data_IF_948389247644
#
_entry.id   IF_948389247644
#
_cell.length_a   1.000
_cell.length_b   1.000
_cell.length_c   1.000
_cell.angle_alpha   90.00
_cell.angle_beta   90.00
_cell.angle_gamma   90.00
#
_symmetry.space_group_name_H-M   'P 1'
#
loop_
_entity.id
_entity.type
_entity.pdbx_description
1 polymer ?
#
# COMPACT_ATOMS: atom_id res chain seq x y z
N UNK A 1 -40.65 -22.51 20.67
CA UNK A 1 -41.12 -23.00 19.82
C UNK A 1 -40.83 -20.98 19.19
N UNK A 2 -40.03 -21.00 17.96
CA UNK A 2 -39.46 -21.63 16.85
C UNK A 2 -38.96 -20.54 16.07
N UNK A 3 -37.46 -20.03 16.09
CA UNK A 3 -36.52 -20.29 15.23
C UNK A 3 -37.09 -19.75 13.45
N UNK A 4 -36.54 -18.86 12.91
CA UNK A 4 -36.67 -18.71 12.00
C UNK A 4 -35.19 -18.20 11.42
N UNK A 5 -34.59 -18.57 10.24
CA UNK A 5 -33.39 -19.11 10.48
C UNK A 5 -32.55 -17.94 10.28
N UNK A 6 -31.06 -17.74 10.32
CA UNK A 6 -29.83 -17.17 10.35
C UNK A 6 -29.45 -17.36 8.93
N UNK A 7 -29.77 -16.74 7.58
CA UNK A 7 -29.33 -16.92 6.66
C UNK A 7 -27.92 -16.24 6.69
N UNK A 8 -26.65 -16.49 6.81
CA UNK A 8 -24.97 -16.21 6.43
C UNK A 8 -25.25 -15.06 5.59
N UNK A 9 -24.72 -13.94 6.12
CA UNK A 9 -23.59 -13.10 5.07
C UNK A 9 -23.01 -13.04 3.95
N UNK A 10 -22.96 -13.19 3.03
CA UNK A 10 -21.75 -13.37 1.71
C UNK A 10 -20.55 -12.83 2.44
N UNK A 11 -19.21 -13.81 2.45
CA UNK A 11 -17.97 -13.76 2.95
C UNK A 11 -17.71 -12.22 2.20
N UNK A 12 -16.98 -11.06 2.89
CA UNK A 12 -16.37 -9.74 2.29
C UNK A 12 -15.06 -10.44 1.91
N UNK A 13 -14.59 -10.31 0.12
CA UNK A 13 -13.72 -10.32 -0.24
C UNK A 13 -12.47 -9.59 -0.09
N UNK A 14 -12.67 -8.83 0.95
CA UNK A 14 -11.59 -8.26 1.08
C UNK A 14 -10.52 -8.40 2.60
N UNK A 15 -10.89 -9.68 3.07
CA UNK A 15 -10.28 -9.98 4.24
C UNK A 15 -8.98 -11.12 4.26
N UNK A 16 -9.00 -11.28 2.86
CA UNK A 16 -7.51 -12.53 2.34
C UNK A 16 -6.60 -11.37 1.90
N UNK A 17 -5.86 -10.60 2.11
CA UNK A 17 -4.44 -10.33 2.11
C UNK A 17 -3.35 -10.41 3.01
N UNK A 18 -3.00 -11.34 4.13
CA UNK A 18 -1.90 -11.72 4.48
C UNK A 18 -1.22 -10.09 5.13
N UNK A 19 -1.80 -9.31 6.56
CA UNK A 19 -1.16 -8.77 7.35
C UNK A 19 0.67 -9.27 7.40
N UNK A 20 1.59 -8.17 6.64
CA UNK A 20 2.80 -8.63 6.38
C UNK A 20 3.31 -9.27 7.88
N UNK A 21 3.50 -10.55 8.28
CA UNK A 21 4.01 -11.54 9.22
C UNK A 21 4.92 -10.70 9.77
N UNK A 22 4.78 -10.45 11.24
CA UNK A 22 5.31 -9.12 11.89
C UNK A 22 7.27 -9.53 11.68
N UNK A 23 7.37 -8.82 10.75
CA UNK A 23 9.24 -8.91 10.96
C UNK A 23 10.00 -8.53 12.13
N UNK A 24 9.99 -9.82 12.40
CA UNK A 24 10.94 -9.15 13.45
C UNK A 24 11.94 -8.24 13.45
N UNK A 25 11.41 -7.34 14.71
CA UNK A 25 12.13 -6.19 14.62
C UNK A 25 13.89 -6.50 15.34
N UNK A 26 14.86 -7.23 14.02
CA UNK A 26 15.94 -7.56 14.32
C UNK A 26 16.63 -6.25 14.61
N UNK A 27 16.89 -5.97 15.85
CA UNK A 27 17.71 -4.74 16.50
C UNK A 27 19.39 -5.15 15.72
N UNK A 28 19.55 -3.98 15.63
CA UNK A 28 21.04 -3.86 15.01
C UNK A 28 21.80 -4.43 16.06
N UNK A 29 21.96 -5.69 15.34
CA UNK A 29 23.02 -6.96 15.53
C UNK A 29 24.38 -6.29 16.07
N UNK A 30 24.53 -5.57 17.10
CA UNK A 30 25.89 -4.66 17.39
C UNK A 30 26.79 -5.54 17.44
N UNK A 31 27.91 -5.28 17.05
CA UNK A 31 29.00 -6.36 16.24
C UNK A 31 29.74 -7.00 18.02
N UNK A 32 29.24 -6.43 19.09
CA UNK A 32 30.25 -7.30 20.22
C UNK A 32 29.14 -8.38 20.02
N UNK A 33 27.68 -8.56 19.32
CA UNK A 33 26.95 -10.23 19.71
C UNK A 33 28.14 -10.92 19.21
N UNK A 34 28.72 -10.55 18.10
CA UNK A 34 29.10 -12.00 17.10
C UNK A 34 30.39 -12.57 17.46
N UNK A 35 31.35 -11.95 19.07
CA UNK A 35 32.64 -12.18 19.30
C UNK A 35 32.43 -12.10 20.36
N UNK A 36 33.17 -13.65 21.12
CA UNK A 36 33.62 -13.10 22.43
C UNK A 36 34.78 -11.91 22.81
N UNK A 37 34.28 -11.79 24.25
CA UNK A 37 35.39 -10.90 24.82
C UNK A 37 36.43 -11.61 24.58
N UNK A 38 37.71 -10.77 24.71
CA UNK A 38 38.88 -11.56 25.31
C UNK A 38 38.81 -12.05 26.74
N UNK A 39 38.85 -11.84 27.57
CA UNK A 39 38.51 -12.05 28.76
C UNK A 39 38.04 -13.07 28.62
N UNK A 40 36.84 -13.60 28.04
CA UNK A 40 35.98 -14.46 27.68
C UNK A 40 36.96 -16.09 27.14
N UNK A 41 37.39 -15.40 25.88
CA UNK A 41 37.81 -16.65 25.25
C UNK A 41 39.44 -16.72 25.71
N UNK A 42 39.94 -15.96 26.49
CA UNK A 42 41.49 -16.51 27.18
C UNK A 42 40.90 -17.98 28.36
N UNK A 43 39.12 -17.49 28.55
CA UNK A 43 38.97 -18.21 29.52
C UNK A 43 38.61 -19.85 29.39
N UNK A 44 37.77 -19.97 28.11
CA UNK A 44 37.21 -20.95 26.90
C UNK A 44 38.32 -21.39 26.41
N UNK A 45 39.27 -20.76 26.29
CA UNK A 45 40.54 -21.50 25.72
C UNK A 45 41.68 -22.17 26.88
N UNK A 46 40.98 -21.57 27.97
CA UNK A 46 41.61 -22.42 29.62
C UNK A 46 42.97 -21.43 29.69
N UNK A 47 43.52 -20.22 28.81
CA UNK A 47 44.62 -20.12 28.87
C UNK A 47 44.47 -19.20 30.47
N UNK A 48 43.66 -18.69 31.12
CA UNK A 48 43.58 -17.90 31.89
C UNK A 48 42.20 -18.68 33.06
N UNK A 49 42.47 -18.61 34.81
CA UNK A 49 41.19 -18.60 35.20
C UNK A 49 39.89 -17.83 35.63
N UNK A 50 39.05 -18.15 36.10
CA UNK A 50 38.11 -16.96 36.11
C UNK A 50 38.45 -16.60 37.70
N UNK A 51 38.89 -16.74 38.31
CA UNK A 51 40.02 -15.85 39.51
C UNK A 51 41.17 -15.19 38.96
N UNK A 52 41.79 -15.49 38.02
CA UNK A 52 42.72 -14.67 37.61
C UNK A 52 42.20 -13.24 36.44
N UNK A 53 41.28 -13.81 35.89
CA UNK A 53 40.42 -12.65 34.95
C UNK A 53 39.70 -11.55 36.11
N UNK A 54 38.78 -12.31 37.56
CA UNK A 54 38.55 -11.20 37.98
C UNK A 54 39.44 -10.83 38.87
N UNK A 55 40.50 -10.83 39.12
CA UNK A 55 41.63 -10.20 39.93
C UNK A 55 42.13 -8.98 39.00
N UNK A 56 42.24 -9.53 37.52
CA UNK A 56 43.02 -8.19 36.62
C UNK A 56 41.86 -7.13 36.23
N UNK A 57 40.20 -7.52 36.37
CA UNK A 57 39.25 -6.76 35.78
C UNK A 57 39.18 -5.81 37.28
N UNK A 58 39.22 -6.60 38.64
CA UNK A 58 39.83 -5.14 39.78
C UNK A 58 40.93 -4.66 39.82
N UNK A 59 41.67 -5.48 39.10
CA UNK A 59 43.05 -4.23 39.09
C UNK A 59 42.55 -3.06 38.01
N UNK A 60 41.93 -3.71 36.93
CA UNK A 60 41.72 -2.58 35.50
C UNK A 60 40.25 -0.98 35.71
N UNK A 61 39.69 -1.91 37.05
CA UNK A 61 39.06 -1.17 37.72
C UNK A 61 39.35 0.24 38.59
N UNK A 62 40.24 -0.80 39.56
CA UNK A 62 40.87 0.39 40.23
C UNK A 62 42.13 1.49 39.96
N UNK A 63 42.87 1.19 38.52
CA UNK A 63 43.30 1.60 37.86
C UNK A 63 43.22 3.05 37.05
N UNK A 64 41.18 2.87 36.33
CA UNK A 64 40.70 3.59 35.94
C UNK A 64 39.69 4.88 36.91
N UNK A 65 40.02 4.27 38.02
CA UNK A 65 39.28 4.89 39.12
C UNK A 65 40.45 6.08 39.84
N UNK A 66 41.76 5.80 39.30
CA UNK A 66 43.41 6.30 40.04
C UNK A 66 43.55 7.50 38.78
N UNK A 67 42.69 7.25 37.74
CA UNK A 67 42.95 8.48 36.25
C UNK A 67 43.90 7.63 35.38
N UNK A 68 44.81 6.06 35.52
CA UNK A 68 44.99 5.87 34.53
C UNK A 68 44.56 4.58 33.74
N UNK A 69 43.46 4.59 33.05
CA UNK A 69 42.95 3.60 32.55
C UNK A 69 43.96 2.68 32.02
N UNK A 70 43.99 0.72 32.16
CA UNK A 70 44.79 0.06 31.51
C UNK A 70 44.30 -0.62 30.49
N UNK A 71 44.65 -1.29 29.61
CA UNK A 71 43.95 -2.55 29.10
C UNK A 71 43.85 -4.02 29.44
N UNK A 72 42.91 -4.11 29.73
CA UNK A 72 42.97 -5.65 30.67
C UNK A 72 43.98 -6.51 30.24
N UNK A 73 44.63 -6.90 28.71
CA UNK A 73 45.21 -7.38 28.44
C UNK A 73 46.82 -7.33 28.91
N UNK A 74 47.47 -5.65 28.67
CA UNK A 74 48.40 -5.62 29.71
C UNK A 74 48.58 -5.83 30.95
N UNK A 75 47.23 -5.46 31.92
CA UNK A 75 47.19 -6.06 32.94
C UNK A 75 47.62 -7.48 33.25
N UNK A 76 47.30 -8.49 31.76
CA UNK A 76 47.20 -9.90 32.53
C UNK A 76 48.64 -10.51 31.95
N UNK A 77 49.54 -9.32 31.30
CA UNK A 77 50.57 -9.62 31.01
C UNK A 77 51.78 -9.54 32.28
N UNK A 78 51.55 -8.39 32.42
CA UNK A 78 52.13 -7.54 33.88
C UNK A 78 51.92 -8.25 35.04
N UNK A 79 50.73 -8.79 35.12
CA UNK A 79 50.55 -10.01 36.51
C UNK A 79 51.08 -11.58 36.09
N UNK A 80 51.85 -11.87 34.78
CA UNK A 80 52.21 -12.83 34.34
C UNK A 80 51.00 -13.60 34.20
N UNK A 81 50.28 -13.63 33.82
CA UNK A 81 48.45 -14.32 33.94
C UNK A 81 48.79 -15.30 32.61
N UNK A 82 49.16 -14.29 31.61
CA UNK A 82 49.16 -14.67 30.14
C UNK A 82 50.47 -14.15 29.84
N UNK A 83 51.45 -15.07 28.82
CA UNK A 83 52.70 -14.68 28.25
C UNK A 83 52.34 -13.29 26.93
N UNK A 84 52.95 -12.54 26.42
CA UNK A 84 53.03 -11.88 25.67
C UNK A 84 52.56 -12.43 24.28
N UNK A 85 53.58 -13.34 23.63
CA UNK A 85 53.07 -14.23 22.65
C UNK A 85 51.51 -15.20 22.78
N UNK A 86 51.15 -15.63 23.90
CA UNK A 86 50.03 -15.97 24.11
C UNK A 86 48.72 -15.04 23.31
N UNK A 87 49.28 -13.48 23.91
CA UNK A 87 48.13 -13.05 24.16
C UNK A 87 48.12 -12.35 22.33
N UNK A 88 49.33 -11.92 21.83
CA UNK A 88 49.26 -11.73 20.40
C UNK A 88 48.95 -12.43 19.55
N UNK A 89 49.01 -13.95 19.74
CA UNK A 89 48.31 -15.45 18.98
C UNK A 89 46.69 -14.49 18.80
N UNK A 90 46.40 -14.90 20.08
CA UNK A 90 44.89 -14.77 20.45
C UNK A 90 44.11 -13.61 19.67
N UNK A 91 44.36 -12.56 19.94
CA UNK A 91 44.52 -11.56 19.55
C UNK A 91 44.30 -11.38 17.97
N UNK A 92 45.18 -12.65 17.45
CA UNK A 92 45.53 -11.98 15.79
C UNK A 92 44.30 -13.07 15.59
N UNK A 93 43.68 -14.50 16.10
CA UNK A 93 42.71 -15.16 16.10
C UNK A 93 41.31 -14.41 15.97
N UNK A 94 41.21 -13.90 17.15
CA UNK A 94 39.93 -13.05 17.51
C UNK A 94 40.17 -12.10 15.93
N UNK A 95 41.14 -11.33 15.28
CA UNK A 95 40.93 -10.42 14.61
C UNK A 95 40.47 -11.26 13.21
N UNK A 96 40.72 -12.18 12.83
CA UNK A 96 40.72 -12.73 11.62
C UNK A 96 39.34 -13.44 11.75
N UNK A 97 38.98 -13.70 12.62
CA UNK A 97 37.82 -14.33 12.92
C UNK A 97 36.65 -13.14 12.65
N UNK A 98 36.62 -11.87 13.16
CA UNK A 98 35.71 -11.01 13.06
C UNK A 98 35.86 -10.29 11.61
N UNK A 99 37.02 -10.34 10.62
CA UNK A 99 37.13 -9.81 9.36
C UNK A 99 36.46 -11.13 8.88
N UNK A 100 36.63 -12.40 9.05
CA UNK A 100 35.77 -13.36 8.15
C UNK A 100 34.25 -13.67 8.32
N UNK A 101 33.96 -12.75 9.74
CA UNK A 101 32.53 -12.93 9.93
C UNK A 101 31.99 -11.82 9.60
N UNK A 102 32.41 -10.62 9.19
CA UNK A 102 31.64 -9.44 8.83
C UNK A 102 32.04 -9.54 7.42
N UNK A 103 33.05 -10.16 6.61
CA UNK A 103 32.94 -10.46 5.31
C UNK A 103 31.55 -11.48 4.84
N UNK A 104 31.24 -12.17 5.74
CA UNK A 104 30.30 -13.07 5.46
C UNK A 104 28.95 -12.29 5.90
N UNK A 105 28.68 -11.45 6.47
CA UNK A 105 27.78 -10.57 7.25
C UNK A 105 27.31 -9.48 5.76
N UNK A 106 28.29 -9.12 5.19
CA UNK A 106 28.21 -8.14 4.32
C UNK A 106 27.94 -8.44 3.31
N UNK A 107 28.28 -9.80 2.96
CA UNK A 107 28.49 -10.91 0.97
C UNK A 107 26.81 -10.86 1.19
N UNK A 108 26.12 -11.52 2.37
CA UNK A 108 24.35 -11.49 3.06
C UNK A 108 23.40 -10.51 2.76
N UNK A 109 24.36 -9.36 3.54
CA UNK A 109 23.48 -8.44 3.26
C UNK A 109 23.27 -7.54 1.67
N UNK A 110 24.64 -8.08 0.90
CA UNK A 110 24.41 -7.46 -0.30
C UNK A 110 23.42 -8.19 -0.98
N UNK A 111 23.71 -9.42 -0.73
CA UNK A 111 22.66 -10.98 -1.79
C UNK A 111 21.16 -10.55 -1.31
N UNK A 112 20.52 -9.80 0.47
CA UNK A 112 19.50 -8.96 0.49
C UNK A 112 18.79 -8.64 -0.08
N UNK A 113 19.74 -7.34 -0.35
CA UNK A 113 20.16 -5.69 -0.89
C UNK A 113 19.49 -6.13 -2.54
N UNK A 114 20.43 -6.98 -3.07
CA UNK A 114 20.01 -7.28 -4.43
C UNK A 114 18.40 -8.15 -4.42
N UNK A 115 18.04 -8.94 -3.68
CA UNK A 115 17.16 -9.47 -3.78
C UNK A 115 15.44 -8.81 -3.77
N UNK A 116 15.78 -7.59 -2.47
CA UNK A 116 14.80 -6.99 -2.23
C UNK A 116 14.46 -5.90 -3.37
N UNK A 117 15.82 -5.89 -4.18
CA UNK A 117 15.71 -4.56 -5.75
C UNK A 117 14.92 -5.34 -6.31
N UNK A 118 15.44 -6.51 -6.72
CA UNK A 118 14.78 -7.31 -7.77
C UNK A 118 12.97 -7.41 -7.39
N UNK A 119 12.58 -7.47 -6.14
CA UNK A 119 11.51 -8.33 -5.65
C UNK A 119 10.86 -6.34 -6.13
N UNK A 120 11.58 -5.59 -5.45
CA UNK A 120 10.66 -4.06 -5.71
C UNK A 120 10.55 -3.53 -7.56
N UNK A 121 11.66 -4.39 -8.27
CA UNK A 121 11.46 -3.66 -9.67
C UNK A 121 10.06 -4.60 -9.99
N UNK A 122 9.81 -5.53 -9.98
CA UNK A 122 8.72 -6.68 -10.42
C UNK A 122 7.68 -6.13 -9.96
N UNK A 123 7.54 -5.61 -8.64
CA UNK A 123 6.33 -4.84 -7.86
C UNK A 123 5.60 -2.98 -8.58
N UNK A 124 7.17 -2.83 -8.65
CA UNK A 124 6.80 -1.28 -9.39
C UNK A 124 6.36 -1.72 -11.13
N UNK A 125 6.85 -2.81 -11.56
CA UNK A 125 6.29 -2.92 -13.16
C UNK A 125 4.79 -3.39 -13.11
N UNK A 126 4.65 -4.22 -12.00
CA UNK A 126 3.45 -4.64 -12.03
C UNK A 126 2.58 -3.38 -11.47
N UNK A 127 2.54 -2.79 -11.05
CA UNK A 127 1.90 -1.74 -10.34
C UNK A 127 1.40 -0.84 -11.81
N UNK A 128 2.72 -0.24 -12.59
CA UNK A 128 2.48 0.40 -13.88
C UNK A 128 1.87 -0.45 -14.66
N UNK A 129 1.88 -1.65 -15.18
CA UNK A 129 1.24 -2.38 -16.13
C UNK A 129 -0.02 -2.11 -15.44
N UNK A 130 -0.27 -2.49 -14.36
CA UNK A 130 -1.82 -2.31 -14.05
C UNK A 130 -2.65 -0.88 -13.72
N UNK A 131 -1.54 -0.13 -13.81
CA UNK A 131 -2.09 1.37 -13.83
C UNK A 131 -2.60 1.99 -15.63
N UNK A 132 -1.32 1.31 -16.39
CA UNK A 132 -1.96 1.19 -17.93
C UNK A 132 -2.63 0.47 -18.36
N UNK A 133 -3.35 -0.25 -18.14
CA UNK A 133 -4.58 -1.38 -18.37
C UNK A 133 -5.65 -0.53 -17.61
N UNK A 134 -5.84 -0.05 -16.84
CA UNK A 134 -6.65 0.75 -15.73
C UNK A 134 -6.98 2.55 -16.84
N UNK A 135 -5.44 2.91 -17.16
CA UNK A 135 -5.54 3.89 -17.92
C UNK A 135 -6.34 3.87 -19.49
N UNK A 136 -6.05 2.58 -20.09
CA UNK A 136 -6.90 2.00 -21.12
C UNK A 136 -8.29 1.78 -21.00
N UNK A 137 -8.65 0.99 -19.70
CA UNK A 137 -9.98 1.10 -19.37
C UNK A 137 -10.84 2.53 -19.44
N UNK A 138 -9.90 3.52 -18.83
CA UNK A 138 -10.20 4.49 -18.35
C UNK A 138 -10.58 5.78 -18.84
N UNK A 139 -10.03 5.56 -20.31
CA UNK A 139 -9.85 5.94 -21.20
C UNK A 139 -11.10 6.29 -21.82
N UNK A 140 -11.61 7.88 -21.54
CA UNK A 140 -13.07 7.88 -21.19
C UNK A 140 -13.63 8.19 -23.14
N UNK A 141 -13.02 8.27 -24.30
CA UNK A 141 -13.66 7.87 -25.33
C UNK A 141 -14.85 6.98 -25.14
N UNK A 142 -14.94 5.71 -24.95
CA UNK A 142 -15.82 4.82 -24.49
C UNK A 142 -16.97 5.00 -24.07
N UNK A 143 -17.24 6.10 -22.86
CA UNK A 143 -18.92 5.95 -22.30
C UNK A 143 -19.30 7.00 -23.11
N UNK A 144 -18.76 8.18 -23.91
CA UNK A 144 -19.48 9.27 -24.46
C UNK A 144 -19.82 8.92 -26.23
N UNK A 145 -19.18 7.44 -26.32
CA UNK A 145 -19.28 7.51 -27.58
C UNK A 145 -20.66 6.31 -27.74
N UNK A 146 -20.44 5.17 -26.56
CA UNK A 146 -21.27 4.17 -26.31
C UNK A 146 -23.04 5.33 -25.99
N UNK A 147 -22.71 5.69 -24.73
CA UNK A 147 -24.04 6.56 -24.97
C UNK A 147 -24.69 7.58 -26.15
N UNK A 148 -23.53 7.70 -27.10
CA UNK A 148 -24.08 8.70 -28.39
C UNK A 148 -24.86 7.34 -29.10
N UNK A 149 -23.50 6.62 -29.48
CA UNK A 149 -24.56 4.98 -29.68
C UNK A 149 -25.72 4.28 -29.76
N UNK A 150 -26.04 4.81 -27.89
CA UNK A 150 -27.01 3.97 -27.78
C UNK A 150 -28.00 4.52 -27.95
N UNK A 151 -28.45 6.06 -27.61
CA UNK A 151 -29.30 7.12 -28.03
C UNK A 151 -30.02 7.09 -30.12
N UNK A 152 -28.87 7.18 -30.63
CA UNK A 152 -28.66 7.00 -31.70
C UNK A 152 -29.70 5.85 -32.66
N UNK A 153 -29.25 4.96 -31.61
CA UNK A 153 -29.83 3.24 -31.78
C UNK A 153 -31.29 3.11 -31.36
N UNK A 154 -31.44 3.85 -30.52
CA UNK A 154 -32.87 4.12 -30.00
C UNK A 154 -33.71 4.87 -30.47
N UNK A 155 -33.35 6.20 -31.05
CA UNK A 155 -34.23 6.70 -32.14
C UNK A 155 -34.21 5.89 -33.46
N UNK A 156 -33.26 5.55 -34.13
CA UNK A 156 -33.59 4.23 -35.19
C UNK A 156 -34.36 3.48 -35.30
N UNK A 157 -34.21 2.84 -33.92
CA UNK A 157 -34.67 1.40 -34.20
C UNK A 157 -36.59 1.46 -33.76
N UNK A 158 -36.33 2.33 -33.12
CA UNK A 158 -37.73 2.70 -32.96
C UNK A 158 -38.65 3.81 -33.18
N UNK A 159 -38.16 4.99 -33.93
CA UNK A 159 -38.93 6.12 -34.85
C UNK A 159 -39.03 7.07 -33.68
N UNK A 160 -38.27 6.94 -32.49
CA UNK A 160 -38.80 8.19 -31.67
C UNK A 160 -38.27 9.86 -32.26
N UNK A 161 -39.12 10.27 -31.69
CA UNK A 161 -38.55 12.19 -32.35
C UNK A 161 -37.34 12.13 -31.23
N UNK A 162 -37.50 12.28 -30.27
CA UNK A 162 -35.91 12.27 -29.13
C UNK A 162 -35.57 11.56 -27.89
N UNK A 163 -34.45 11.11 -28.31
CA UNK A 163 -33.72 10.38 -26.98
C UNK A 163 -32.85 11.37 -26.42
N UNK A 164 -32.41 11.01 -24.61
CA UNK A 164 -31.79 11.98 -24.08
C UNK A 164 -30.89 10.93 -23.11
N UNK A 165 -29.90 10.85 -22.59
CA UNK A 165 -29.64 10.04 -21.10
C UNK A 165 -29.25 11.01 -20.49
N UNK A 166 -29.43 11.06 -18.77
CA UNK A 166 -29.51 12.12 -17.81
C UNK A 166 -28.39 10.79 -16.88
N UNK A 167 -27.35 11.52 -16.64
CA UNK A 167 -26.74 10.65 -15.11
C UNK A 167 -27.04 11.81 -14.08
N UNK A 168 -27.32 10.85 -12.88
CA UNK A 168 -27.16 11.63 -11.64
C UNK A 168 -25.58 12.15 -11.18
N UNK A 169 -25.58 13.22 -10.45
CA UNK A 169 -24.10 13.51 -10.11
C UNK A 169 -23.82 13.08 -9.18
N UNK A 170 -22.02 12.91 -8.78
CA UNK A 170 -21.83 12.24 -7.28
C UNK A 170 -22.34 12.67 -5.79
N UNK A 171 -23.29 13.63 -6.38
CA UNK A 171 -23.58 14.29 -4.34
C UNK A 171 -24.96 13.83 -4.31
N UNK A 172 -25.83 13.43 -5.81
CA UNK A 172 -27.38 12.61 -5.55
C UNK A 172 -28.44 14.07 -5.93
N UNK A 173 -27.70 15.20 -6.26
CA UNK A 173 -28.67 16.28 -5.85
C UNK A 173 -29.11 16.57 -7.36
N UNK A 174 -28.44 16.36 -8.78
CA UNK A 174 -28.85 16.84 -10.04
C UNK A 174 -28.82 15.36 -10.76
N UNK A 175 -29.95 15.14 -11.95
CA UNK A 175 -29.55 14.68 -12.73
C UNK A 175 -29.09 15.79 -14.41
N UNK A 176 -27.72 15.20 -14.78
CA UNK A 176 -26.92 15.63 -15.68
C UNK A 176 -27.41 15.34 -16.66
N UNK A 177 -27.59 16.10 -18.07
CA UNK A 177 -27.63 15.46 -19.43
C UNK A 177 -26.10 15.46 -19.93
N UNK A 178 -25.97 13.69 -20.32
CA UNK A 178 -24.60 13.46 -20.68
C UNK A 178 -24.89 13.34 -22.42
N UNK A 179 -25.96 12.95 -22.83
CA UNK A 179 -26.25 12.47 -24.34
C UNK A 179 -27.84 12.45 -24.85
N UNK A 180 -27.76 13.21 -25.89
CA UNK A 180 -29.00 13.38 -26.47
C UNK A 180 -28.82 13.52 -27.88
N UNK A 181 -29.80 13.02 -28.88
CA UNK A 181 -30.09 12.96 -29.92
C UNK A 181 -30.27 14.45 -30.55
N UNK A 182 -30.21 14.50 -31.74
CA UNK A 182 -30.37 15.81 -32.65
C UNK A 182 -29.53 17.14 -32.50
N UNK A 183 -29.58 18.08 -33.24
CA UNK A 183 -29.61 19.54 -33.08
C UNK A 183 -30.03 19.96 -31.40
N UNK A 184 -30.65 20.06 -30.88
CA UNK A 184 -31.81 20.02 -29.65
C UNK A 184 -30.32 19.17 -28.57
N UNK A 185 -29.96 18.28 -28.69
CA UNK A 185 -29.42 17.44 -27.57
C UNK A 185 -28.19 18.25 -27.66
N UNK A 186 -27.28 18.42 -28.84
CA UNK A 186 -26.35 19.14 -28.97
C UNK A 186 -26.21 20.45 -28.01
N UNK A 187 -27.39 21.00 -28.20
CA UNK A 187 -27.24 22.58 -27.57
C UNK A 187 -27.95 22.80 -26.22
N UNK A 188 -28.56 21.73 -25.87
CA UNK A 188 -28.76 21.47 -24.08
C UNK A 188 -27.34 20.96 -23.60
N UNK A 189 -26.67 20.09 -24.36
CA UNK A 189 -25.22 19.52 -23.43
C UNK A 189 -24.43 20.77 -23.76
N UNK A 190 -24.18 21.72 -24.50
CA UNK A 190 -23.68 22.40 -24.57
C UNK A 190 -23.60 23.66 -23.75
N UNK A 191 -24.56 23.58 -23.27
CA UNK A 191 -25.50 24.61 -22.20
C UNK A 191 -25.28 23.79 -20.66
N UNK A 192 -24.74 22.85 -20.54
CA UNK A 192 -24.49 21.43 -19.46
C UNK A 192 -25.97 21.83 -18.45
N UNK A 193 -26.99 21.41 -19.32
CA UNK A 193 -28.25 21.29 -18.88
C UNK A 193 -28.72 20.11 -17.82
N UNK A 194 -29.21 20.73 -16.75
CA UNK A 194 -29.19 20.23 -15.67
C UNK A 194 -31.49 20.13 -14.91
N UNK A 195 -31.25 19.10 -14.59
CA UNK A 195 -32.70 18.93 -13.40
C UNK A 195 -32.26 19.13 -12.23
N UNK A 196 -33.30 19.26 -11.30
CA UNK A 196 -33.23 18.52 -9.43
C UNK A 196 -33.71 17.43 -9.86
N UNK A 197 -32.89 16.49 -9.03
CA UNK A 197 -33.37 14.88 -8.69
C UNK A 197 -35.03 15.66 -7.77
N UNK A 198 -36.27 15.13 -8.11
CA UNK A 198 -37.05 15.23 -7.38
C UNK A 198 -37.34 16.84 -7.72
N UNK A 199 -37.31 17.17 -8.75
CA UNK A 199 -37.80 18.52 -9.30
C UNK A 199 -39.23 18.15 -9.63
N UNK A 200 -40.05 19.18 -10.16
CA UNK A 200 -41.82 19.09 -10.57
C UNK A 200 -41.53 18.78 -12.33
N UNK A 201 -40.58 17.63 -12.50
CA UNK A 201 -40.56 17.14 -13.96
C UNK A 201 -40.39 15.77 -13.86
N UNK A 202 -40.81 14.89 -15.64
CA UNK A 202 -40.88 13.32 -15.38
C UNK A 202 -39.17 12.91 -14.84
N UNK A 203 -38.55 13.53 -15.38
CA UNK A 203 -36.75 12.98 -15.00
C UNK A 203 -36.81 13.23 -13.65
N UNK A 204 -37.02 14.43 -12.88
CA UNK A 204 -37.08 14.52 -11.39
C UNK A 204 -37.62 13.70 -10.64
N UNK A 205 -39.33 12.93 -11.24
CA UNK A 205 -39.96 12.17 -10.39
C UNK A 205 -39.49 10.35 -10.78
N UNK A 206 -38.80 10.62 -12.24
CA UNK A 206 -38.26 9.35 -12.15
C UNK A 206 -36.89 8.74 -11.27
N UNK A 207 -35.95 9.81 -11.41
CA UNK A 207 -34.72 10.23 -10.82
C UNK A 207 -35.02 9.74 -8.93
N UNK A 208 -36.18 9.99 -8.64
CA UNK A 208 -36.51 10.26 -7.26
C UNK A 208 -37.36 8.64 -6.76
N UNK A 209 -38.13 8.30 -7.43
CA UNK A 209 -38.79 6.94 -6.95
C UNK A 209 -38.27 5.26 -7.85
N UNK A 210 -37.21 5.94 -9.00
CA UNK A 210 -36.30 4.60 -9.66
C UNK A 210 -37.54 3.62 -10.08
N UNK A 211 -38.23 3.98 -10.98
CA UNK A 211 -39.23 3.62 -11.37
C UNK A 211 -39.55 4.30 -12.88
N UNK A 212 -39.57 3.09 -13.81
CA UNK A 212 -40.35 4.17 -15.42
C UNK A 212 -41.80 4.49 -15.37
N UNK A 213 -41.45 5.41 -16.07
CA UNK A 213 -42.97 6.07 -16.03
C UNK A 213 -43.07 6.42 -17.86
N UNK A 214 -44.74 6.24 -18.39
CA UNK A 214 -44.72 6.31 -19.82
C UNK A 214 -45.80 7.22 -19.84
N UNK A 215 -45.83 8.57 -20.35
CA UNK A 215 -46.82 8.95 -20.66
C UNK A 215 -47.25 9.13 -21.76
N UNK A 216 -49.27 8.82 -22.70
CA UNK A 216 -48.97 8.73 -23.91
C UNK A 216 -49.33 10.27 -24.30
N UNK A 217 -49.70 11.26 -23.94
CA UNK A 217 -49.49 13.13 -23.77
C UNK A 217 -49.04 13.54 -22.83
N UNK A 218 -47.47 14.12 -23.57
CA UNK A 218 -47.02 14.56 -21.99
C UNK A 218 -47.54 16.42 -21.82
N UNK A 219 -48.64 16.60 -22.60
CA UNK A 219 -48.62 17.84 -22.60
C UNK A 219 -49.96 17.14 -21.45
N UNK A 220 -50.96 16.50 -20.73
CA UNK A 220 -51.86 16.04 -20.08
C UNK A 220 -50.95 15.86 -18.80
N UNK A 221 -49.40 15.75 -18.71
CA UNK A 221 -49.05 14.71 -17.44
C UNK A 221 -48.78 16.37 -17.07
N UNK A 222 -49.25 16.29 -15.43
CA UNK A 222 -48.92 17.19 -14.53
C UNK A 222 -47.44 18.03 -14.23
N UNK A 223 -46.45 17.29 -14.69
CA UNK A 223 -45.34 16.86 -14.17
C UNK A 223 -44.22 16.75 -15.75
N UNK A 224 -45.01 17.41 -16.57
CA UNK A 224 -44.57 18.20 -18.06
C UNK A 224 -43.46 19.74 -17.71
N UNK A 225 -42.36 19.17 -18.25
CA UNK A 225 -42.01 20.98 -18.05
C UNK A 225 -41.31 20.82 -19.79
N UNK A 226 -42.14 22.10 -19.80
CA UNK A 226 -42.27 22.51 -21.56
C UNK A 226 -40.61 23.24 -21.67
N UNK A 227 -39.93 22.49 -22.74
CA UNK A 227 -38.24 22.88 -23.21
C UNK A 227 -38.98 23.76 -24.47
N UNK A 228 -38.09 25.23 -24.69
CA UNK A 228 -38.51 25.66 -26.02
C UNK A 228 -38.00 24.98 -27.30
N UNK A 229 -36.62 24.40 -26.66
CA UNK A 229 -35.95 23.49 -27.31
C UNK A 229 -36.64 22.31 -28.18
N UNK A 230 -37.48 21.67 -27.49
CA UNK A 230 -38.40 20.39 -27.77
C UNK A 230 -39.86 20.57 -28.06
N UNK A 231 -40.45 21.30 -29.21
CA UNK A 231 -41.22 22.10 -29.60
C UNK A 231 -42.61 20.85 -29.91
N UNK A 232 -41.85 19.77 -30.08
CA UNK A 232 -42.52 18.19 -30.80
C UNK A 232 -42.93 17.03 -29.56
N UNK A 233 -42.68 16.88 -28.69
CA UNK A 233 -42.53 16.11 -27.64
C UNK A 233 -43.98 16.14 -26.68
#
# INVERSE_FOLDING_TARGET
MSDLPDSPLPPNPLRDNVAPSTDQINLPVSPEILIPRLGDYLLEKGLITQQDLQRALDYQKANAIAGNPRLLGQILVELKMVDRATLDHVITEQILKLQSALKETNKQLEKRVEERTQALQRRLAQIRTAAEITRMAMRAPHLNELLSITVNRIVEQFNYYYAAIFLIDPQGKYAVLREATGKVGKELKARNYKLAVGSRSIVGWVTTHNQPRISTDVNEDDLYLQDELLPQT
#
